data_IF_765462273706
#
_entry.id   IF_765462273706
#
_cell.length_a   1.000
_cell.length_b   1.000
_cell.length_c   1.000
_cell.angle_alpha   90.00
_cell.angle_beta   90.00
_cell.angle_gamma   90.00
#
_symmetry.space_group_name_H-M   'P 1'
#
loop_
_entity.id
_entity.type
_entity.pdbx_description
1 polymer ?
#
# COMPACT_ATOMS: atom_id res chain seq x y z
N UNK A 1 -48.28 23.00 -5.93
CA UNK A 1 -47.24 22.00 -6.87
C UNK A 1 -46.27 22.48 -7.92
N UNK A 2 -45.50 21.74 -7.54
CA UNK A 2 -44.15 21.33 -8.13
C UNK A 2 -43.16 21.26 -7.58
N UNK A 3 -43.21 20.21 -7.17
CA UNK A 3 -40.84 19.84 -6.87
C UNK A 3 -40.01 20.08 -7.71
N UNK A 4 -39.12 20.50 -6.91
CA UNK A 4 -37.95 20.61 -8.21
C UNK A 4 -37.58 19.46 -7.83
N UNK A 5 -37.53 18.47 -9.13
CA UNK A 5 -37.14 17.22 -9.03
C UNK A 5 -35.65 17.19 -9.42
N UNK A 6 -34.83 16.88 -9.01
CA UNK A 6 -33.85 16.02 -9.36
C UNK A 6 -32.82 16.91 -10.60
N UNK A 7 -31.57 17.08 -9.57
CA UNK A 7 -30.32 17.61 -10.49
C UNK A 7 -29.94 15.84 -11.54
N UNK A 8 -30.13 16.06 -12.60
CA UNK A 8 -30.30 14.92 -13.64
C UNK A 8 -28.62 15.25 -13.62
N UNK A 9 -27.95 14.10 -13.39
CA UNK A 9 -26.32 13.84 -14.15
C UNK A 9 -26.28 14.45 -15.07
N UNK A 10 -25.33 15.15 -15.90
CA UNK A 10 -24.89 15.58 -17.58
C UNK A 10 -24.30 14.56 -18.00
N UNK A 11 -24.40 14.51 -19.04
CA UNK A 11 -23.78 13.28 -19.65
C UNK A 11 -22.51 13.15 -20.04
N UNK A 12 -21.95 12.70 -19.36
CA UNK A 12 -20.72 11.60 -19.16
C UNK A 12 -19.63 12.73 -19.05
N UNK A 13 -19.13 12.68 -17.40
CA UNK A 13 -18.14 13.12 -16.80
C UNK A 13 -17.19 11.30 -17.06
N UNK A 14 -16.23 11.29 -17.82
CA UNK A 14 -15.20 10.14 -18.01
C UNK A 14 -14.88 9.81 -16.59
N UNK A 15 -15.62 8.78 -15.75
CA UNK A 15 -14.80 8.49 -14.56
C UNK A 15 -13.94 7.35 -15.16
N UNK A 16 -12.76 7.78 -15.11
CA UNK A 16 -11.78 6.46 -15.78
C UNK A 16 -11.23 6.16 -13.47
N UNK A 17 -11.70 4.48 -13.70
CA UNK A 17 -10.48 4.12 -12.60
C UNK A 17 -9.17 3.22 -13.26
N UNK A 18 -8.24 3.49 -12.85
CA UNK A 18 -6.75 2.96 -13.06
C UNK A 18 -6.44 2.14 -12.31
N UNK A 19 -6.65 0.71 -12.24
CA UNK A 19 -6.45 -0.38 -11.37
C UNK A 19 -4.91 -1.13 -11.20
N UNK A 20 -4.54 -0.68 -12.46
CA UNK A 20 -2.84 -1.02 -13.12
C UNK A 20 -2.30 0.21 -12.11
N UNK A 21 -2.49 1.58 -11.97
CA UNK A 21 -1.49 2.44 -11.45
C UNK A 21 -1.83 1.86 -9.81
N UNK A 22 -2.49 1.79 -9.39
CA UNK A 22 -3.02 0.99 -8.11
C UNK A 22 -2.20 -0.01 -7.50
N UNK A 23 -2.26 -0.64 -8.32
CA UNK A 23 -1.37 -2.51 -8.77
C UNK A 23 0.30 -1.82 -8.32
N UNK A 24 0.51 -1.04 -9.33
CA UNK A 24 2.32 -0.45 -9.46
C UNK A 24 2.71 0.57 -7.87
N UNK A 25 1.65 1.21 -7.71
CA UNK A 25 2.06 2.08 -6.30
C UNK A 25 2.00 0.68 -5.14
N UNK A 26 1.42 -0.46 -5.32
CA UNK A 26 1.90 -1.39 -3.96
C UNK A 26 2.86 -1.82 -4.50
N UNK A 27 3.52 -2.29 -5.76
CA UNK A 27 4.71 -3.57 -5.80
C UNK A 27 5.59 -2.28 -5.29
N UNK A 28 5.11 -0.93 -5.46
CA UNK A 28 6.59 0.15 -5.16
C UNK A 28 6.61 0.06 -3.77
N UNK A 29 5.35 0.42 -3.16
CA UNK A 29 5.78 0.07 -1.69
C UNK A 29 6.22 -0.98 -0.95
N UNK A 30 5.88 -1.83 -1.71
CA UNK A 30 6.44 -3.40 -1.15
C UNK A 30 7.93 -3.56 -1.09
N UNK A 31 8.60 -2.97 -2.04
CA UNK A 31 9.70 -2.71 -2.86
C UNK A 31 10.84 -1.85 -1.82
N UNK A 32 10.11 -0.77 -1.41
CA UNK A 32 10.45 0.22 -0.69
C UNK A 32 11.07 -0.36 0.66
N UNK A 33 9.52 -0.92 1.80
CA UNK A 33 9.41 -1.77 2.56
C UNK A 33 10.31 -3.00 3.24
N UNK A 34 10.93 -3.62 1.99
CA UNK A 34 11.63 -4.72 1.54
C UNK A 34 13.38 -3.81 1.61
N UNK A 35 13.45 -2.81 1.22
CA UNK A 35 14.55 -2.43 1.05
C UNK A 35 15.15 -1.96 2.07
N UNK A 36 14.44 -1.05 2.75
CA UNK A 36 14.51 -0.22 4.47
C UNK A 36 14.50 -1.65 5.52
N UNK A 37 13.60 -2.89 5.22
CA UNK A 37 14.16 -3.67 6.22
C UNK A 37 15.41 -4.65 6.20
N UNK A 38 15.51 -4.34 5.13
CA UNK A 38 17.26 -5.28 5.17
C UNK A 38 18.39 -4.41 5.27
N UNK A 39 17.91 -2.89 5.61
CA UNK A 39 18.84 -1.50 5.47
C UNK A 39 18.84 -0.96 7.07
N UNK A 40 17.73 -1.82 7.64
CA UNK A 40 17.69 -1.67 9.17
C UNK A 40 18.15 -2.88 9.90
N UNK A 41 18.03 -3.83 9.12
CA UNK A 41 18.64 -5.01 9.52
C UNK A 41 19.88 -5.42 9.75
N UNK A 42 20.49 -4.64 8.52
CA UNK A 42 22.31 -4.40 8.31
C UNK A 42 22.93 -3.29 9.79
N UNK A 43 21.95 -2.53 9.73
CA UNK A 43 22.21 -1.67 10.91
C UNK A 43 22.49 -2.04 12.15
N UNK A 44 21.37 -3.22 12.33
CA UNK A 44 21.18 -3.45 13.55
C UNK A 44 22.65 -4.25 13.57
N UNK A 45 22.96 -4.81 13.04
CA UNK A 45 24.28 -6.04 13.26
C UNK A 45 25.28 -4.74 13.17
N UNK A 46 25.63 -4.04 12.71
CA UNK A 46 27.02 -2.95 12.81
C UNK A 46 26.57 -2.52 14.34
N UNK A 47 25.53 -2.03 14.86
CA UNK A 47 24.93 -1.85 16.33
C UNK A 47 25.41 -2.70 17.10
N UNK A 48 25.11 -4.11 17.05
CA UNK A 48 25.24 -5.24 17.64
C UNK A 48 27.17 -5.36 18.04
N UNK A 49 27.40 -5.08 17.17
CA UNK A 49 29.19 -5.37 16.88
C UNK A 49 29.55 -4.28 17.64
N UNK A 50 29.25 -3.30 17.13
CA UNK A 50 29.88 -1.98 18.05
C UNK A 50 29.62 -2.15 20.20
N UNK A 51 28.32 -2.49 20.23
CA UNK A 51 27.90 -2.23 21.27
C UNK A 51 28.86 -3.75 22.22
N UNK A 52 28.88 -4.79 21.87
CA UNK A 52 29.53 -6.04 22.28
C UNK A 52 30.98 -5.83 22.01
N UNK A 53 31.86 -5.15 21.27
CA UNK A 53 33.25 -5.10 21.48
C UNK A 53 33.59 -4.03 22.40
N UNK A 54 33.77 -3.21 21.28
CA UNK A 54 34.50 -2.27 21.83
C UNK A 54 33.53 -0.65 22.88
N UNK A 55 32.54 -0.58 22.53
CA UNK A 55 32.06 1.06 23.14
C UNK A 55 30.90 0.29 24.42
N UNK A 56 31.73 0.88 25.50
CA UNK A 56 30.96 0.14 27.04
C UNK A 56 30.66 1.53 27.93
N UNK A 57 30.18 1.12 28.77
CA UNK A 57 29.54 2.41 30.03
C UNK A 57 28.15 3.14 29.67
N UNK A 58 27.72 3.97 30.87
CA UNK A 58 26.70 4.40 30.79
C UNK A 58 25.84 4.94 29.63
N UNK A 59 26.92 5.75 28.00
CA UNK A 59 26.70 6.22 27.17
C UNK A 59 26.42 5.23 26.46
N UNK A 60 27.48 4.34 26.37
CA UNK A 60 26.61 2.82 25.14
C UNK A 60 25.67 2.14 25.76
N UNK A 61 25.39 2.29 27.28
CA UNK A 61 23.55 2.09 27.26
C UNK A 61 22.66 2.76 27.40
N UNK A 62 22.55 3.83 27.42
CA UNK A 62 21.50 4.65 26.80
C UNK A 62 21.67 4.99 25.39
N UNK A 63 22.60 4.65 24.72
CA UNK A 63 22.60 4.40 23.42
C UNK A 63 21.49 3.66 22.68
N UNK A 64 22.28 2.46 23.42
CA UNK A 64 21.19 1.02 23.48
C UNK A 64 19.70 0.76 23.55
N UNK A 65 19.45 1.74 24.73
CA UNK A 65 17.94 1.93 24.63
C UNK A 65 17.28 2.72 23.86
N UNK A 66 17.56 3.61 23.41
CA UNK A 66 17.22 4.88 21.93
C UNK A 66 17.24 3.81 21.00
N UNK A 67 18.66 2.91 20.26
CA UNK A 67 18.83 2.44 18.99
C UNK A 67 17.42 1.68 19.36
N UNK A 68 17.44 0.48 20.06
CA UNK A 68 16.18 -0.07 20.52
C UNK A 68 14.77 0.26 20.29
N UNK A 69 14.66 1.44 20.65
CA UNK A 69 13.59 2.26 20.15
C UNK A 69 13.33 2.44 18.57
N UNK A 70 14.29 3.13 18.07
CA UNK A 70 14.49 3.62 16.74
C UNK A 70 14.63 2.08 16.25
N UNK A 71 15.16 0.72 16.44
CA UNK A 71 14.82 -0.50 15.62
C UNK A 71 13.26 -1.19 15.46
N UNK A 72 12.91 -1.01 16.64
CA UNK A 72 11.26 -1.32 17.22
C UNK A 72 10.41 -0.94 16.22
N UNK A 73 10.55 0.94 16.23
CA UNK A 73 9.78 1.34 15.51
C UNK A 73 9.91 1.66 13.95
N UNK A 74 11.15 1.68 13.31
CA UNK A 74 11.11 1.29 12.03
C UNK A 74 10.53 0.03 11.62
N UNK A 75 10.59 -1.43 12.42
CA UNK A 75 10.44 -2.76 11.78
C UNK A 75 8.60 -2.20 11.43
N UNK A 76 8.31 -1.41 12.55
CA UNK A 76 6.29 -1.70 12.77
C UNK A 76 6.16 -0.72 11.72
N UNK A 77 6.58 0.45 11.22
CA UNK A 77 6.31 1.36 9.82
C UNK A 77 6.48 0.53 8.46
N UNK A 78 7.49 -0.43 8.06
CA UNK A 78 7.76 -0.70 7.21
C UNK A 78 7.09 -2.34 7.29
N UNK A 79 6.89 -3.22 8.44
CA UNK A 79 5.52 -3.57 8.28
C UNK A 79 4.06 -3.08 7.86
N UNK A 80 4.16 -1.61 8.26
CA UNK A 80 2.47 -1.24 7.85
C UNK A 80 2.47 -0.32 6.42
N UNK A 81 3.66 -0.74 5.52
CA UNK A 81 4.19 -0.07 4.36
C UNK A 81 3.57 -1.56 3.88
N UNK A 82 3.90 -2.76 4.00
CA UNK A 82 4.31 -4.18 3.26
C UNK A 82 2.99 -4.26 3.53
N UNK A 83 1.99 -4.02 4.63
CA UNK A 83 0.65 -4.60 4.69
C UNK A 83 -0.77 -3.70 3.88
N UNK A 84 -0.07 -1.95 3.99
CA UNK A 84 -0.34 -1.05 2.53
C UNK A 84 -0.49 -1.60 1.41
N UNK A 85 0.79 -1.94 1.01
CA UNK A 85 0.85 -2.20 -0.62
C UNK A 85 0.37 -3.74 -1.05
N UNK A 86 -0.07 -4.60 0.24
CA UNK A 86 -1.05 -5.86 0.06
C UNK A 86 -2.52 -5.36 -0.01
N UNK A 87 -2.97 -4.36 0.55
CA UNK A 87 -4.33 -3.65 0.67
C UNK A 87 -4.35 -3.09 -0.78
N UNK A 88 -3.16 -2.56 -1.61
CA UNK A 88 -3.33 -1.91 -2.68
C UNK A 88 -3.55 -2.91 -3.47
N UNK A 89 -2.48 -3.68 -3.48
CA UNK A 89 -2.92 -5.18 -4.30
C UNK A 89 -4.46 -5.79 -4.60
N UNK A 90 -4.69 -5.80 -3.23
CA UNK A 90 -6.26 -6.64 -3.30
C UNK A 90 -7.19 -5.65 -3.52
N UNK A 91 -7.28 -4.44 -3.58
CA UNK A 91 -7.90 -3.17 -3.92
C UNK A 91 -8.27 -3.41 -5.68
N UNK A 92 -7.16 -3.16 -5.92
CA UNK A 92 -6.66 -3.29 -7.69
C UNK A 92 -7.68 -4.45 -8.54
N UNK A 93 -7.30 -5.77 -7.61
CA UNK A 93 -7.81 -7.44 -8.66
C UNK A 93 -9.27 -7.21 -7.69
N UNK A 94 -9.97 -6.64 -6.77
CA UNK A 94 -11.17 -6.63 -6.53
C UNK A 94 -11.97 -5.59 -8.13
N UNK A 95 -11.72 -4.26 -7.99
CA UNK A 95 -12.15 -4.10 -8.95
C UNK A 95 -12.37 -4.34 -10.47
N UNK A 96 -10.94 -5.10 -10.77
CA UNK A 96 -11.00 -5.58 -12.02
C UNK A 96 -11.85 -7.05 -12.27
N UNK A 97 -12.37 -7.86 -11.08
CA UNK A 97 -12.84 -8.63 -10.74
C UNK A 97 -14.83 -7.74 -11.29
N UNK A 98 -15.33 -7.11 -9.98
CA UNK A 98 -16.18 -6.04 -10.64
C UNK A 98 -16.68 -5.56 -11.92
N UNK A 99 -15.43 -5.22 -12.40
CA UNK A 99 -15.47 -4.65 -13.80
C UNK A 99 -16.42 -5.10 -15.01
N UNK A 100 -15.10 -6.44 -14.34
CA UNK A 100 -15.34 -7.36 -15.78
C UNK A 100 -16.56 -8.44 -15.53
N UNK A 101 -17.41 -8.72 -14.44
CA UNK A 101 -17.99 -8.86 -14.21
C UNK A 101 -19.74 -8.54 -14.64
N UNK A 102 -19.59 -6.95 -14.40
CA UNK A 102 -20.51 -5.73 -14.89
C UNK A 102 -20.94 -6.22 -16.39
N UNK A 103 -19.13 -5.91 -16.95
CA UNK A 103 -19.53 -5.55 -18.55
C UNK A 103 -20.34 -7.16 -18.86
N UNK A 104 -19.76 -8.51 -18.55
CA UNK A 104 -20.62 -9.49 -19.01
C UNK A 104 -22.23 -9.79 -18.39
N UNK A 105 -22.66 -9.08 -17.57
CA UNK A 105 -23.86 -8.76 -17.08
C UNK A 105 -24.71 -7.59 -17.92
N UNK A 106 -23.59 -6.62 -18.04
CA UNK A 106 -24.24 -6.09 -19.45
C UNK A 106 -24.21 -6.35 -21.23
N UNK A 107 -23.51 -7.47 -21.52
CA UNK A 107 -23.73 -8.27 -22.68
C UNK A 107 -24.97 -8.39 -23.16
N UNK A 108 -25.44 -7.30 -24.12
CA UNK A 108 -26.92 -7.00 -24.56
C UNK A 108 -26.69 -7.59 -25.55
N UNK A 109 -27.72 -8.22 -25.82
CA UNK A 109 -28.36 -9.34 -26.99
C UNK A 109 -28.66 -8.44 -27.87
N UNK A 110 -27.91 -8.38 -29.30
CA UNK A 110 -28.00 -7.45 -30.57
C UNK A 110 -29.75 -8.10 -30.83
N UNK A 111 -30.19 -7.47 -30.84
CA UNK A 111 -31.71 -7.16 -31.26
C UNK A 111 -31.12 -7.57 -32.98
N UNK A 112 -31.48 -8.83 -33.76
CA UNK A 112 -31.71 -9.05 -35.11
C UNK A 112 -32.94 -8.38 -35.15
N UNK A 113 -32.92 -7.06 -35.95
CA UNK A 113 -33.62 -6.46 -37.22
C UNK A 113 -33.71 -7.16 -38.77
N UNK A 114 -34.39 -8.15 -38.23
CA UNK A 114 -34.71 -8.77 -39.64
C UNK A 114 -35.89 -8.05 -40.56
#
# INVERSE_FOLDING_TARGET
>A
MSDSGGNSPGPGQDFTVAPERVRDVGIYIYGLAETLHNALDSAAKDVSELLSDSWTGDYADEFSEGWTEVHDGGRQIFQALATLADKLGVTAETFRSVDANSAAALDIPRLNWT
#
